data_IF_245614568574
#
_entry.id   IF_245614568574
#
_cell.length_a   1.000
_cell.length_b   1.000
_cell.length_c   1.000
_cell.angle_alpha   90.00
_cell.angle_beta   90.00
_cell.angle_gamma   90.00
#
_symmetry.space_group_name_H-M   'P 1'
#
loop_
_entity.id
_entity.type
_entity.pdbx_description
1 polymer ?
#
# COMPACT_ATOMS: atom_id res chain seq x y z
N UNK A 1 0.62 -2.14 18.85
CA UNK A 1 0.98 -2.57 17.85
C UNK A 1 0.81 -2.25 16.59
N UNK A 2 1.84 -1.06 16.14
CA UNK A 2 1.81 0.46 15.58
C UNK A 2 1.30 0.10 13.89
N UNK A 3 0.72 -1.05 13.01
CA UNK A 3 1.22 -1.35 12.03
C UNK A 3 0.39 -0.30 11.37
N UNK A 4 -0.50 0.26 11.56
CA UNK A 4 -1.18 1.05 11.33
C UNK A 4 -1.30 2.71 10.90
N UNK A 5 0.01 3.36 11.31
CA UNK A 5 0.49 4.56 11.37
C UNK A 5 1.47 4.15 10.21
N UNK A 6 2.06 3.64 9.45
CA UNK A 6 3.36 3.30 8.23
C UNK A 6 2.25 2.92 7.19
N UNK A 7 0.72 2.14 7.18
CA UNK A 7 -0.11 2.44 5.94
C UNK A 7 -0.37 3.62 5.77
N UNK A 8 -0.18 4.40 5.98
CA UNK A 8 -0.41 6.11 5.84
C UNK A 8 0.63 6.65 5.17
N UNK A 9 1.82 6.08 5.33
CA UNK A 9 3.21 6.35 4.47
C UNK A 9 3.02 6.63 2.89
N UNK A 10 2.01 6.27 2.63
CA UNK A 10 2.06 6.31 1.03
C UNK A 10 0.68 6.88 0.17
N UNK A 11 0.39 7.83 0.96
CA UNK A 11 -1.04 8.85 0.45
C UNK A 11 -0.21 9.77 -0.32
N UNK A 12 -0.15 10.20 -1.87
CA UNK A 12 -0.12 11.03 -2.58
C UNK A 12 -1.60 12.02 -2.76
N UNK A 13 -1.66 13.24 -2.31
CA UNK A 13 -2.52 14.20 -2.07
C UNK A 13 -1.74 15.25 -3.40
N UNK A 14 -2.50 15.51 -4.25
CA UNK A 14 -1.71 16.00 -5.30
C UNK A 14 -2.38 17.53 -4.61
N UNK A 15 -1.17 18.66 -4.75
CA UNK A 15 -1.75 19.82 -4.71
C UNK A 15 -1.77 20.37 -6.03
N UNK A 16 -3.28 21.20 -6.13
CA UNK A 16 -3.23 22.31 -7.34
C UNK A 16 -2.22 23.22 -6.73
N UNK A 17 -1.22 23.69 -7.60
CA UNK A 17 -0.69 25.24 -7.54
C UNK A 17 -0.26 25.88 -8.82
N UNK A 18 -0.74 26.54 -9.13
CA UNK A 18 -0.07 27.14 -10.82
C UNK A 18 1.16 27.97 -10.22
N UNK A 19 2.20 27.64 -10.90
CA UNK A 19 2.88 28.79 -11.28
C UNK A 19 3.80 28.49 -12.37
N UNK A 20 4.19 29.29 -13.23
CA UNK A 20 4.92 29.74 -14.26
C UNK A 20 4.99 28.39 -15.66
N UNK A 21 4.70 28.59 -16.28
CA UNK A 21 5.09 28.18 -17.70
C UNK A 21 5.89 26.71 -18.62
N UNK A 22 5.70 26.05 -17.57
CA UNK A 22 5.92 24.38 -18.22
C UNK A 22 5.16 23.45 -17.84
N UNK A 23 4.81 22.74 -18.81
CA UNK A 23 3.72 21.69 -19.51
C UNK A 23 4.48 20.63 -18.75
N UNK A 24 3.90 20.72 -16.93
CA UNK A 24 4.50 19.58 -16.71
C UNK A 24 2.88 18.50 -16.58
N UNK A 25 2.74 17.62 -17.53
CA UNK A 25 1.86 16.48 -17.76
C UNK A 25 1.84 16.26 -16.25
N UNK A 26 0.53 16.75 -15.96
CA UNK A 26 -0.27 16.18 -14.74
C UNK A 26 -0.75 14.84 -15.20
N UNK A 27 -0.07 13.91 -14.48
CA UNK A 27 -0.61 12.89 -13.83
C UNK A 27 -2.16 12.13 -13.63
N UNK A 28 -3.24 13.20 -14.21
CA UNK A 28 -4.30 13.48 -13.15
C UNK A 28 -5.24 12.76 -14.68
N UNK A 29 -4.93 12.38 -15.68
CA UNK A 29 -5.35 10.97 -16.62
C UNK A 29 -4.69 9.38 -16.47
N UNK A 30 -5.89 9.02 -16.23
CA UNK A 30 -5.55 7.12 -15.94
C UNK A 30 -5.26 6.90 -17.21
N UNK A 31 -3.72 6.16 -17.27
CA UNK A 31 -3.24 5.88 -18.31
C UNK A 31 -4.12 4.43 -18.81
N UNK A 32 -4.22 4.83 -20.25
CA UNK A 32 -5.23 3.58 -20.58
C UNK A 32 -5.01 2.19 -19.91
N UNK A 33 -5.79 1.17 -19.76
CA UNK A 33 -5.02 -0.26 -19.76
C UNK A 33 -4.01 -0.75 -21.07
N UNK A 34 -3.71 -0.38 -22.12
CA UNK A 34 -2.76 -0.92 -22.45
C UNK A 34 -1.24 -0.28 -22.40
N UNK A 35 -1.90 1.24 -21.73
CA UNK A 35 -0.29 1.99 -21.67
C UNK A 35 0.68 1.48 -20.26
N UNK A 36 -0.19 1.10 -19.93
CA UNK A 36 0.48 -0.14 -18.45
C UNK A 36 1.33 -0.87 -18.11
N UNK A 37 2.53 -0.47 -18.23
CA UNK A 37 3.78 -1.52 -18.07
C UNK A 37 3.38 -2.68 -17.16
N UNK A 38 3.10 -3.94 -17.43
CA UNK A 38 2.74 -5.00 -16.28
C UNK A 38 3.83 -6.03 -16.32
N UNK A 39 4.36 -6.39 -15.37
CA UNK A 39 4.74 -7.78 -15.20
C UNK A 39 4.76 -8.96 -16.10
N UNK A 40 5.42 -9.24 -17.28
CA UNK A 40 5.20 -10.35 -18.39
C UNK A 40 6.03 -11.45 -18.32
N UNK A 41 6.79 -11.35 -17.03
CA UNK A 41 7.47 -12.93 -17.05
C UNK A 41 7.00 -14.32 -16.63
N UNK A 42 7.33 -15.40 -16.62
CA UNK A 42 6.65 -16.51 -16.14
C UNK A 42 6.32 -16.43 -14.64
N UNK A 43 6.03 -15.98 -13.94
CA UNK A 43 5.95 -15.97 -12.38
C UNK A 43 4.35 -15.00 -12.63
N UNK A 44 3.57 -15.81 -12.20
CA UNK A 44 2.46 -14.74 -11.69
C UNK A 44 2.49 -13.94 -10.23
N UNK A 45 2.43 -12.65 -10.66
CA UNK A 45 2.66 -11.80 -9.38
C UNK A 45 1.31 -10.92 -9.30
N UNK A 46 0.63 -11.35 -8.24
CA UNK A 46 -0.53 -11.05 -7.80
C UNK A 46 -0.37 -9.47 -6.90
N UNK A 47 -0.51 -8.95 -7.36
CA UNK A 47 -0.90 -7.18 -6.68
C UNK A 47 -2.20 -7.06 -5.83
N UNK A 48 -2.15 -7.25 -4.34
CA UNK A 48 -2.75 -7.60 -3.40
C UNK A 48 -3.11 -6.23 -2.90
N UNK A 49 -3.92 -5.26 -3.26
CA UNK A 49 -4.58 -3.67 -2.48
C UNK A 49 -5.75 -3.44 -2.16
N UNK A 50 -5.95 -2.19 -1.83
CA UNK A 50 -7.30 -2.20 -0.81
C UNK A 50 -7.14 -0.59 -0.33
N UNK A 51 -8.69 -0.35 0.03
CA UNK A 51 -8.60 0.94 1.08
C UNK A 51 -8.34 0.22 2.15
N UNK A 52 -8.14 1.81 2.76
CA UNK A 52 -7.99 1.23 4.50
C UNK A 52 -8.73 0.38 5.12
N UNK A 53 -8.47 -0.27 6.05
CA UNK A 53 -9.82 -1.11 6.17
C UNK A 53 -10.36 -2.22 5.45
N UNK A 54 -10.30 -2.06 4.54
CA UNK A 54 -11.01 -3.16 3.20
C UNK A 54 -11.01 -4.33 4.01
N UNK A 55 -9.83 -4.62 4.01
CA UNK A 55 -9.87 -6.18 4.96
C UNK A 55 -8.35 -6.74 4.04
N UNK A 56 -7.49 -6.09 2.85
CA UNK A 56 -6.20 -6.72 2.63
C UNK A 56 -5.91 -7.57 3.67
N UNK A 57 -5.32 -7.65 4.72
CA UNK A 57 -4.21 -8.09 5.20
C UNK A 57 -5.07 -9.84 6.18
N UNK A 58 -6.10 -9.55 5.59
CA UNK A 58 -6.84 -11.23 5.77
C UNK A 58 -7.21 -11.60 4.63
N UNK A 59 -7.03 -11.12 3.15
CA UNK A 59 -7.10 -11.75 2.07
C UNK A 59 -5.48 -12.55 1.74
N UNK A 60 -4.24 -11.39 2.18
CA UNK A 60 -2.83 -11.87 2.48
C UNK A 60 -2.85 -12.93 3.21
N UNK A 61 -3.15 -13.12 4.26
CA UNK A 61 -2.96 -14.21 5.17
C UNK A 61 -3.72 -15.62 4.66
N UNK A 62 -5.02 -15.55 3.95
CA UNK A 62 -5.57 -16.31 3.19
C UNK A 62 -4.61 -17.01 2.41
N UNK A 63 -4.21 -16.33 1.56
CA UNK A 63 -2.93 -16.48 -0.15
C UNK A 63 -1.86 -17.48 0.85
N UNK A 64 -1.24 -16.59 2.32
CA UNK A 64 -0.23 -17.74 2.81
C UNK A 64 -0.85 -19.46 3.39
N UNK A 65 -2.05 -19.16 4.03
CA UNK A 65 -2.68 -20.50 4.18
C UNK A 65 -2.57 -21.30 2.55
N UNK A 66 -3.24 -20.86 1.54
CA UNK A 66 -2.70 -21.65 0.64
C UNK A 66 -1.40 -21.86 -0.12
N UNK A 67 -0.24 -21.67 0.88
CA UNK A 67 1.28 -21.73 0.42
C UNK A 67 1.78 -20.66 -0.61
N UNK A 68 1.05 -19.43 -0.83
CA UNK A 68 1.43 -18.73 -1.62
C UNK A 68 2.21 -17.33 -0.86
N UNK A 69 3.94 -17.08 -1.19
CA UNK A 69 4.67 -16.31 -0.60
C UNK A 69 3.39 -15.17 -1.06
N UNK A 70 3.69 -14.46 0.87
CA UNK A 70 2.93 -12.96 0.81
C UNK A 70 4.13 -11.80 0.85
N UNK A 71 4.48 -10.78 -0.18
CA UNK A 71 5.73 -9.88 0.00
C UNK A 71 4.53 -8.64 0.90
N UNK A 72 5.07 -8.51 2.07
CA UNK A 72 4.61 -7.25 2.42
C UNK A 72 5.21 -5.96 2.46
N UNK A 73 4.73 -4.62 1.76
CA UNK A 73 5.24 -3.08 1.73
C UNK A 73 5.10 -2.91 2.56
N UNK A 74 4.19 -2.71 3.48
CA UNK A 74 4.20 -1.85 5.25
C UNK A 74 5.74 -2.77 6.16
N UNK A 75 5.79 -4.27 5.79
CA UNK A 75 7.02 -4.79 6.66
C UNK A 75 8.16 -3.93 5.97
N UNK A 76 8.24 -4.14 4.66
CA UNK A 76 9.45 -3.55 4.28
C UNK A 76 9.91 -2.24 4.56
N UNK A 77 8.76 -1.03 4.36
CA UNK A 77 9.15 0.50 4.71
C UNK A 77 8.91 0.24 6.70
N UNK A 78 9.06 -0.66 7.24
CA UNK A 78 9.16 -0.65 8.84
C UNK A 78 10.65 -1.28 8.59
N UNK A 79 11.11 -2.01 8.12
CA UNK A 79 12.58 -2.74 8.15
C UNK A 79 13.24 -1.11 7.77
N UNK A 80 13.05 -0.70 6.81
CA UNK A 80 13.84 0.69 5.76
C UNK A 80 14.10 1.84 7.16
N UNK A 81 12.68 1.77 8.29
CA UNK A 81 12.93 2.30 9.72
C UNK A 81 13.48 2.23 10.78
N UNK A 82 13.93 0.70 10.83
CA UNK A 82 14.39 -0.10 11.87
C UNK A 82 15.78 1.15 12.53
N UNK A 83 16.26 0.80 13.82
CA UNK A 83 17.27 1.52 14.42
C UNK A 83 18.81 1.16 13.72
N UNK A 84 18.95 2.33 13.87
CA UNK A 84 20.32 2.32 12.83
C UNK A 84 20.92 2.29 10.97
N UNK A 85 19.39 2.44 10.70
CA UNK A 85 19.54 2.45 8.89
C UNK A 85 19.97 3.69 8.91
N UNK A 86 20.18 3.81 7.45
CA UNK A 86 20.34 5.45 6.99
C UNK A 86 19.24 6.23 6.70
N UNK A 87 17.71 5.20 6.83
CA UNK A 87 16.71 6.30 6.66
C UNK A 87 16.31 7.09 7.89
N UNK A 88 16.27 6.04 9.13
CA UNK A 88 16.07 6.42 10.28
C UNK A 88 17.19 7.56 10.72
N UNK A 89 18.26 7.38 10.43
CA UNK A 89 19.04 8.84 10.43
C UNK A 89 18.55 10.07 10.10
N UNK A 90 18.04 9.99 9.01
CA UNK A 90 17.52 10.95 8.33
C UNK A 90 16.65 11.68 8.61
N UNK A 91 15.47 10.57 9.09
CA UNK A 91 14.37 11.53 9.89
C UNK A 91 14.68 11.96 11.17
N UNK A 92 15.95 11.38 11.85
CA UNK A 92 16.10 11.79 13.10
C UNK A 92 16.67 13.47 12.71
N UNK A 93 17.71 13.50 11.54
CA UNK A 93 18.39 14.71 11.48
C UNK A 93 17.24 15.59 10.70
N UNK A 94 16.29 15.13 10.33
CA UNK A 94 15.63 16.49 9.94
C UNK A 94 14.65 16.59 11.08
N UNK A 95 14.00 15.52 11.92
CA UNK A 95 12.90 16.12 12.88
C UNK A 95 13.31 15.90 14.20
N UNK A 96 14.88 15.61 14.70
CA UNK A 96 15.29 15.54 16.16
C UNK A 96 14.53 14.85 17.04
N UNK A 97 14.40 15.35 18.15
CA UNK A 97 13.88 15.07 19.48
C UNK A 97 12.20 14.79 19.53
N UNK A 98 11.56 15.36 18.48
CA UNK A 98 10.54 14.77 17.98
C UNK A 98 9.94 13.85 17.63
N UNK A 99 10.84 12.93 17.09
CA UNK A 99 10.26 11.77 16.30
C UNK A 99 11.20 11.10 17.08
N UNK A 100 12.64 11.02 18.01
CA UNK A 100 13.19 10.56 18.53
C UNK A 100 12.27 9.16 19.79
N UNK A 101 12.46 7.98 19.82
CA UNK A 101 11.88 7.03 20.89
C UNK A 101 12.72 7.54 22.11
N UNK A 102 11.92 7.59 23.43
CA UNK A 102 12.24 7.67 25.26
C UNK A 102 12.62 6.80 25.04
N UNK A 103 11.93 5.33 24.43
CA UNK A 103 12.74 3.50 25.29
C UNK A 103 13.30 3.05 24.33
N UNK A 104 14.01 3.66 23.21
CA UNK A 104 15.03 2.68 22.30
C UNK A 104 15.60 4.14 21.76
N UNK A 105 16.78 3.33 20.63
CA UNK A 105 17.63 4.34 19.65
C UNK A 105 16.91 4.30 18.25
N UNK A 106 15.42 4.36 18.40
CA UNK A 106 14.63 4.38 17.15
C UNK A 106 13.76 5.69 17.40
N UNK A 107 12.81 5.08 16.42
CA UNK A 107 11.98 6.60 15.96
C UNK A 107 10.64 6.26 16.90
N UNK A 108 9.78 7.06 17.26
CA UNK A 108 8.77 7.35 17.92
C UNK A 108 7.45 7.67 16.82
N UNK A 109 7.65 6.32 16.05
CA UNK A 109 6.24 6.40 14.52
C UNK A 109 5.60 6.90 14.73
N UNK A 110 4.54 7.15 16.16
CA UNK A 110 3.43 7.99 16.11
C UNK A 110 3.46 9.76 15.97
N UNK A 111 4.36 9.34 16.62
CA UNK A 111 5.10 11.09 16.46
C UNK A 111 5.53 11.53 15.41
N UNK A 112 6.27 10.50 14.42
CA UNK A 112 6.28 10.79 12.88
C UNK A 112 5.36 10.00 11.67
N UNK A 113 4.58 9.56 12.56
CA UNK A 113 2.93 9.72 11.55
C UNK A 113 2.15 10.72 11.69
N UNK A 114 2.15 11.69 12.90
CA UNK A 114 1.30 12.50 13.16
C UNK A 114 1.81 13.81 12.24
N UNK A 115 3.43 13.92 12.04
CA UNK A 115 4.13 15.13 11.51
C UNK A 115 3.60 14.82 9.95
N UNK A 116 3.52 13.23 9.48
CA UNK A 116 3.27 13.42 8.12
C UNK A 116 2.08 13.36 7.47
N UNK A 117 1.11 12.80 8.65
CA UNK A 117 -0.32 12.72 8.50
C UNK A 117 -0.63 14.63 7.95
N UNK A 118 -0.53 15.58 9.11
CA UNK A 118 -0.47 16.80 9.02
C UNK A 118 0.17 17.32 7.58
N UNK A 119 1.28 17.53 7.49
CA UNK A 119 2.01 17.81 6.41
C UNK A 119 2.29 17.44 5.04
N UNK A 120 1.67 17.20 3.79
CA UNK A 120 1.62 16.73 2.40
C UNK A 120 3.56 16.70 2.34
N UNK A 121 3.99 18.10 2.45
CA UNK A 121 5.75 18.35 2.59
C UNK A 121 6.31 17.40 3.21
N UNK A 122 5.90 17.00 4.29
CA UNK A 122 6.54 16.56 4.70
C UNK A 122 6.63 14.49 4.55
N UNK A 123 4.84 14.34 4.08
CA UNK A 123 4.93 12.98 3.77
C UNK A 123 5.62 12.80 2.39
N UNK A 124 5.69 13.54 1.23
CA UNK A 124 6.50 13.36 0.10
C UNK A 124 8.00 13.11 0.48
N UNK A 125 8.52 14.05 1.01
CA UNK A 125 9.52 13.81 1.46
C UNK A 125 10.07 12.65 2.08
N UNK A 126 9.24 11.46 3.09
CA UNK A 126 9.36 10.35 3.32
C UNK A 126 9.36 9.77 2.64
N UNK A 127 8.16 9.38 1.46
CA UNK A 127 7.93 8.71 0.91
C UNK A 127 9.02 8.75 -0.19
N UNK A 128 9.82 9.68 -0.19
CA UNK A 128 10.87 9.52 -1.50
C UNK A 128 11.72 9.16 -0.70
N UNK A 129 12.45 8.94 0.50
CA UNK A 129 13.18 8.03 1.23
C UNK A 129 12.82 6.87 1.28
N UNK A 130 11.47 6.10 1.81
CA UNK A 130 11.58 4.81 1.60
C UNK A 130 10.87 4.06 0.51
N UNK A 131 10.47 4.81 -0.51
CA UNK A 131 9.79 4.03 -1.70
C UNK A 131 11.29 3.05 -2.43
N UNK A 132 12.41 3.98 -3.25
CA UNK A 132 12.92 3.31 -3.56
C UNK A 132 13.65 2.43 -2.35
N UNK A 133 13.70 2.12 -1.35
CA UNK A 133 13.91 0.79 -0.12
C UNK A 133 13.48 0.19 -0.53
N UNK A 134 11.55 0.22 -0.21
CA UNK A 134 10.89 -1.05 -0.64
C UNK A 134 10.76 -1.58 -1.69
N UNK A 135 11.08 -0.66 -3.10
CA UNK A 135 10.98 -1.43 -3.99
C UNK A 135 12.40 -2.32 -4.25
N UNK A 136 13.80 -2.35 -3.65
CA UNK A 136 15.05 -2.92 -3.95
C UNK A 136 14.54 -4.12 -2.87
N UNK A 137 13.59 -3.54 -1.91
CA UNK A 137 13.37 -5.08 -1.15
C UNK A 137 12.56 -5.58 -1.95
N UNK A 138 11.51 -5.45 -2.55
CA UNK A 138 10.80 -6.38 -3.58
C UNK A 138 11.85 -7.17 -4.05
N UNK A 139 12.24 -6.44 -5.06
CA UNK A 139 13.36 -6.77 -6.31
C UNK A 139 14.13 -8.30 -5.35
N UNK A 140 14.65 -7.69 -3.94
CA UNK A 140 15.38 -8.63 -3.33
C UNK A 140 15.18 -10.09 -3.34
N UNK A 141 13.13 -9.81 -2.52
CA UNK A 141 12.44 -11.04 -2.45
C UNK A 141 11.68 -11.61 -3.75
N UNK A 142 11.13 -10.74 -4.59
CA UNK A 142 11.36 -11.56 -5.69
C UNK A 142 12.57 -12.07 -6.43
N UNK A 143 13.53 -12.29 -5.56
CA UNK A 143 14.64 -13.00 -6.63
C UNK A 143 14.88 -14.31 -5.34
N UNK A 144 14.40 -14.61 -4.31
CA UNK A 144 14.40 -15.41 -3.22
C UNK A 144 13.20 -16.22 -3.99
N UNK A 145 12.20 -15.58 -4.26
CA UNK A 145 11.09 -16.68 -4.69
C UNK A 145 10.77 -16.45 -6.19
N UNK A 146 11.99 -16.61 -6.98
CA UNK A 146 12.00 -16.93 -8.40
C UNK A 146 11.32 -18.10 -8.49
N UNK A 147 11.45 -19.54 -7.99
CA UNK A 147 10.90 -20.79 -7.99
C UNK A 147 10.07 -20.86 -7.88
N UNK A 148 9.30 -19.80 -7.60
CA UNK A 148 7.63 -19.71 -7.17
C UNK A 148 6.83 -19.73 -8.37
N UNK A 149 5.80 -20.27 -8.58
CA UNK A 149 5.13 -20.17 -9.97
C UNK A 149 3.97 -18.77 -9.39
N UNK A 150 3.36 -18.74 -8.35
CA UNK A 150 3.13 -17.71 -7.81
C UNK A 150 3.38 -16.65 -6.61
N UNK A 151 3.35 -15.43 -6.25
CA UNK A 151 3.55 -14.49 -5.86
C UNK A 151 2.69 -13.36 -5.21
N UNK A 152 2.49 -13.03 -4.24
CA UNK A 152 1.49 -11.95 -3.75
C UNK A 152 2.24 -11.03 -3.22
N UNK A 153 1.85 -9.64 -3.80
CA UNK A 153 2.73 -8.49 -3.03
C UNK A 153 1.70 -7.62 -2.59
N UNK A 154 1.65 -7.61 -1.57
CA UNK A 154 0.59 -6.58 -0.58
C UNK A 154 0.90 -5.57 -0.47
N UNK A 155 0.54 -4.34 -1.17
CA UNK A 155 0.63 -3.00 -1.69
C UNK A 155 -0.73 -2.01 -1.33
N UNK A 156 -0.76 -1.42 0.15
CA UNK A 156 -1.65 -0.68 0.07
C UNK A 156 -2.52 0.28 -0.61
N UNK A 157 -1.02 1.14 -0.92
CA UNK A 157 -1.22 1.98 -1.78
C UNK A 157 -0.77 2.12 -3.29
N UNK A 158 -0.71 0.38 -3.96
CA UNK A 158 -0.25 -0.17 -5.52
C UNK A 158 -0.46 0.96 -6.44
N UNK A 159 -1.65 1.55 -6.60
CA UNK A 159 -1.25 2.43 -7.72
C UNK A 159 -1.20 3.87 -7.57
N UNK A 160 -1.36 4.49 -6.16
CA UNK A 160 -0.84 5.67 -5.78
C UNK A 160 0.48 5.64 -5.67
N UNK A 161 1.46 4.77 -5.52
CA UNK A 161 2.70 4.46 -5.95
C UNK A 161 3.33 4.35 -7.09
N UNK A 162 2.00 3.82 -8.19
CA UNK A 162 2.88 3.61 -9.21
C UNK A 162 3.43 2.29 -9.37
N UNK A 163 3.57 1.51 -8.48
CA UNK A 163 4.14 -0.54 -8.47
C UNK A 163 3.32 -1.28 -9.32
N UNK A 164 2.24 -0.89 -10.12
CA UNK A 164 1.78 -1.75 -10.94
C UNK A 164 2.86 -2.76 -11.70
N UNK A 165 3.61 -1.81 -12.19
CA UNK A 165 4.66 -2.66 -12.84
C UNK A 165 5.65 -4.00 -12.09
N UNK A 166 5.58 -3.91 -11.28
CA UNK A 166 5.67 -4.93 -10.29
C UNK A 166 5.11 -6.37 -10.31
N UNK A 167 3.52 -6.36 -10.83
CA UNK A 167 2.74 -6.78 -10.85
C UNK A 167 2.24 -7.57 -12.19
N UNK A 168 1.40 -8.94 -12.31
CA UNK A 168 1.11 -9.08 -13.62
C UNK A 168 -0.14 -9.16 -13.63
N UNK A 169 -1.10 -9.55 -12.07
CA UNK A 169 -2.43 -8.56 -12.63
C UNK A 169 -2.36 -8.04 -10.67
N UNK A 170 -3.59 -7.01 -10.84
CA UNK A 170 -3.63 -6.86 -9.60
C UNK A 170 -5.73 -6.51 -9.38
N UNK A 171 -5.40 -7.28 -7.48
CA UNK A 171 -6.19 -7.66 -6.94
C UNK A 171 -7.14 -6.59 -5.87
N UNK A 172 -8.28 -5.96 -6.32
CA UNK A 172 -8.60 -5.13 -5.06
C UNK A 172 -9.76 -5.73 -4.22
N UNK A 173 -9.07 -5.25 -2.64
CA UNK A 173 -10.18 -5.73 -1.18
C UNK A 173 -10.53 -4.64 -1.70
N UNK A 174 -12.07 -4.94 -1.96
CA UNK A 174 -13.47 -4.05 -1.65
C UNK A 174 -14.04 -4.08 -0.62
N UNK A 175 -14.92 -2.99 0.18
CA UNK A 175 -16.16 -2.83 0.71
C UNK A 175 -16.58 -1.38 0.43
N UNK A 176 -17.52 -1.15 1.19
CA UNK A 176 -18.12 -0.34 1.08
C UNK A 176 -17.32 0.76 1.99
N UNK A 177 -17.77 2.54 1.67
CA UNK A 177 -17.40 3.14 2.72
C UNK A 177 -17.59 3.74 3.87
N UNK A 178 -18.79 3.06 4.49
CA UNK A 178 -19.41 3.10 5.86
C UNK A 178 -18.96 1.84 6.66
N UNK A 179 -18.76 0.47 5.74
CA UNK A 179 -17.31 -0.33 6.74
C UNK A 179 -16.31 -0.17 6.76
N UNK A 180 -15.71 0.57 5.98
CA UNK A 180 -14.53 1.31 5.90
C UNK A 180 -13.86 1.93 7.54
N UNK A 181 -15.04 2.86 7.61
CA UNK A 181 -15.36 3.86 8.49
C UNK A 181 -15.65 2.93 9.89
N UNK A 182 -16.64 2.17 9.99
CA UNK A 182 -16.79 1.47 11.25
C UNK A 182 -15.40 0.46 11.55
N UNK A 183 -15.13 -0.14 10.65
CA UNK A 183 -14.27 -0.85 10.93
C UNK A 183 -13.18 0.20 10.97
N UNK A 184 -12.88 0.94 11.16
CA UNK A 184 -11.84 1.89 10.97
C UNK A 184 -11.84 2.38 12.34
N UNK A 185 -12.89 2.84 12.72
CA UNK A 185 -13.12 3.75 13.84
C UNK A 185 -13.01 2.32 14.73
N UNK A 186 -13.59 1.12 14.96
CA UNK A 186 -13.47 0.30 15.93
C UNK A 186 -11.99 0.02 16.33
N UNK A 187 -11.23 -0.47 14.71
CA UNK A 187 -9.50 -1.11 14.91
C UNK A 187 -8.97 -0.24 15.95
N UNK A 188 -8.78 1.56 15.35
CA UNK A 188 -8.13 2.44 15.73
C UNK A 188 -8.69 3.25 17.03
N UNK A 189 -9.82 2.98 17.48
CA UNK A 189 -10.72 4.12 18.32
C UNK A 189 -10.49 5.36 18.11
N UNK A 190 -10.79 5.44 16.52
CA UNK A 190 -10.86 7.40 16.07
C UNK A 190 -12.34 7.78 16.15
N UNK A 191 -12.54 8.84 15.89
CA UNK A 191 -13.75 9.52 15.74
C UNK A 191 -13.97 9.50 14.68
N UNK A 192 -15.56 9.50 13.85
CA UNK A 192 -15.75 9.42 12.81
C UNK A 192 -15.05 10.73 11.57
N UNK A 193 -14.86 11.58 12.50
CA UNK A 193 -14.11 12.81 11.42
C UNK A 193 -12.57 12.62 11.40
N UNK A 194 -11.92 11.39 12.46
CA UNK A 194 -10.82 11.42 11.98
C UNK A 194 -10.69 9.59 10.78
N UNK A 195 -11.39 9.30 10.95
CA UNK A 195 -11.83 7.90 10.21
C UNK A 195 -12.14 8.35 8.82
N UNK A 196 -12.99 9.68 8.57
CA UNK A 196 -13.48 9.97 7.53
C UNK A 196 -11.94 10.30 6.70
N UNK A 197 -11.13 11.63 7.57
CA UNK A 197 -10.21 12.53 6.94
C UNK A 197 -8.77 11.23 6.49
N UNK A 198 -8.52 9.82 7.16
CA UNK A 198 -7.71 8.89 6.64
C UNK A 198 -8.03 8.46 5.03
N UNK A 199 -9.44 8.00 5.21
CA UNK A 199 -10.29 7.52 4.01
C UNK A 199 -9.79 8.27 2.84
N UNK A 200 -9.94 9.85 2.99
CA UNK A 200 -9.75 10.79 2.01
C UNK A 200 -8.57 10.78 1.70
N UNK A 201 -7.47 10.57 2.49
CA UNK A 201 -5.72 10.35 2.25
C UNK A 201 -6.05 9.55 0.95
N UNK A 202 -6.64 8.60 0.83
CA UNK A 202 -6.15 7.46 -0.32
C UNK A 202 -7.05 7.67 -1.37
N UNK A 203 -6.68 7.04 -2.42
CA UNK A 203 -7.81 7.74 -3.64
C UNK A 203 -8.71 6.97 -3.61
N UNK A 204 -10.03 7.24 -4.12
CA UNK A 204 -11.39 6.84 -3.95
C UNK A 204 -11.36 5.29 -4.46
N UNK A 205 -12.04 4.65 -3.92
CA UNK A 205 -12.13 3.01 -3.41
C UNK A 205 -12.79 3.26 -5.40
N UNK A 206 -13.31 4.10 -6.38
CA UNK A 206 -14.46 3.51 -7.69
C UNK A 206 -13.04 3.65 -8.70
N UNK A 207 -12.09 4.61 -8.55
CA UNK A 207 -11.14 4.77 -9.17
C UNK A 207 -9.98 4.08 -9.45
N UNK A 208 -9.75 3.55 -7.78
CA UNK A 208 -9.29 1.83 -7.50
C UNK A 208 -9.52 0.50 -8.32
N UNK A 209 -11.14 0.30 -8.63
CA UNK A 209 -12.11 -0.67 -9.27
C UNK A 209 -11.35 0.00 -10.35
N UNK A 210 -11.73 0.84 -10.95
CA UNK A 210 -11.44 0.49 -12.78
C UNK A 210 -9.88 0.43 -13.26
N UNK A 211 -9.11 0.73 -12.29
CA UNK A 211 -7.79 -0.01 -12.38
C UNK A 211 -7.26 -1.11 -12.29
N UNK A 212 -8.00 -2.01 -11.59
CA UNK A 212 -7.89 -3.36 -10.78
C UNK A 212 -8.36 -4.15 -11.69
N UNK A 213 -7.52 -5.52 -11.72
CA UNK A 213 -8.12 -6.52 -12.62
C UNK A 213 -9.29 -7.15 -12.16
N UNK A 214 -8.77 -7.86 -11.03
CA UNK A 214 -9.91 -8.45 -10.66
C UNK A 214 -10.46 -7.47 -8.89
N UNK A 215 -11.93 -8.12 -8.55
CA UNK A 215 -12.47 -7.05 -7.17
C UNK A 215 -12.73 -7.80 -6.44
N UNK A 216 -12.26 -7.97 -4.95
CA UNK A 216 -12.54 -8.66 -4.33
C UNK A 216 -13.25 -8.43 -3.33
N UNK A 217 -15.22 -8.90 -3.07
CA UNK A 217 -15.48 -8.20 -2.39
C UNK A 217 -15.98 -8.62 -0.67
N UNK A 218 -15.44 -7.60 -0.02
CA UNK A 218 -15.35 -8.18 1.21
C UNK A 218 -16.02 -7.08 1.94
N UNK A 219 -17.93 -7.08 1.50
CA UNK A 219 -19.06 -6.52 2.13
C UNK A 219 -19.81 -7.29 3.04
N UNK A 220 -19.95 -8.57 2.80
CA UNK A 220 -20.45 -9.33 3.64
C UNK A 220 -20.33 -10.22 4.75
N UNK A 221 -20.79 -11.22 4.76
CA UNK A 221 -20.89 -12.46 5.93
C UNK A 221 -19.08 -12.73 5.80
N UNK A 222 -18.98 -12.63 7.27
CA UNK A 222 -17.30 -12.64 7.36
C UNK A 222 -16.57 -14.21 6.59
N UNK A 223 -15.68 -14.06 5.96
CA UNK A 223 -14.74 -14.89 4.73
C UNK A 223 -15.27 -15.41 3.68
N UNK A 224 -16.56 -14.53 3.78
CA UNK A 224 -17.22 -14.82 2.02
C UNK A 224 -16.51 -14.58 1.31
N UNK A 225 -15.71 -14.10 0.82
CA UNK A 225 -14.62 -13.30 -0.21
C UNK A 225 -13.74 -15.01 -0.28
N UNK A 226 -13.79 -15.78 0.37
CA UNK A 226 -12.87 -17.01 0.22
C UNK A 226 -12.88 -17.96 -0.70
N UNK A 227 -14.14 -18.05 -1.33
CA UNK A 227 -14.69 -18.52 -2.26
C UNK A 227 -13.78 -17.61 -4.07
N UNK A 228 -14.38 -16.37 -3.83
CA UNK A 228 -13.67 -15.71 -4.70
C UNK A 228 -12.33 -15.62 -4.91
N UNK A 229 -11.55 -15.61 -3.63
CA UNK A 229 -10.02 -15.91 -4.08
C UNK A 229 -9.18 -17.33 -4.81
N UNK A 230 -10.38 -18.22 -3.83
CA UNK A 230 -10.28 -19.51 -4.28
C UNK A 230 -10.18 -19.71 -6.14
N UNK A 231 -11.44 -19.32 -6.55
CA UNK A 231 -12.00 -18.96 -7.89
C UNK A 231 -10.59 -18.50 -9.07
N UNK A 232 -10.12 -17.13 -7.97
CA UNK A 232 -9.24 -16.37 -9.09
C UNK A 232 -7.80 -16.93 -8.98
N UNK A 233 -7.50 -17.65 -7.82
CA UNK A 233 -6.71 -18.52 -8.07
C UNK A 233 -6.31 -19.75 -8.86
N UNK A 234 -7.86 -20.06 -9.05
CA UNK A 234 -7.85 -21.71 -10.09
C UNK A 234 -8.08 -20.95 -11.38
N UNK A 235 -8.43 -19.43 -11.34
CA UNK A 235 -8.76 -19.15 -12.92
C UNK A 235 -6.80 -18.58 -13.40
N UNK A 236 -6.17 -19.86 -14.06
CA UNK A 236 -4.50 -19.87 -14.50
C UNK A 236 -4.77 -18.83 -15.57
N UNK A 237 -4.28 -17.73 -15.89
CA UNK A 237 -3.35 -16.51 -17.22
C UNK A 237 -3.04 -17.75 -18.18
N UNK A 238 -3.88 -17.53 -19.13
CA UNK A 238 -3.40 -18.93 -20.25
C UNK A 238 -1.83 -17.97 -20.30
N UNK A 239 -0.75 -19.38 -20.11
CA UNK A 239 0.84 -19.14 -20.02
C UNK A 239 0.81 -19.27 -21.47
N UNK A 240 0.77 -18.60 -22.64
CA UNK A 240 1.65 -18.63 -23.96
C UNK A 240 3.06 -18.86 -23.51
#
# INVERSE_FOLDING_TARGET
TNRAALSMLFTTASPSSERDGKVILSRDEPLSLSERQRWEGRQRRIGLTGGIASGKSSVGHFLEQQGIAVLDADLYAHEALAPGTPSTRAVLERYGVKVQSELSEGLDRAALGSIVFNDPQERTWLESQLHPLVRQRFDQELQTHVGERVVALMIPLLFEAGLESLCSEVWLVHCSPTQQRQRLMTRNRLSPEEAEQRIRAQWPMDRKTELADCVIKNGGVPRSWTSQVRELLSATPPLD
#
